data_IF_534192400221
#
_entry.id   IF_534192400221
#
_cell.length_a   1.000
_cell.length_b   1.000
_cell.length_c   1.000
_cell.angle_alpha   90.00
_cell.angle_beta   90.00
_cell.angle_gamma   90.00
#
_symmetry.space_group_name_H-M   'P 1'
#
loop_
_entity.id
_entity.type
_entity.pdbx_description
1 polymer ?
#
# COMPACT_ATOMS: atom_id res chain seq x y z
N UNK A 1 -10.08 -15.68 8.21
CA UNK A 1 -11.17 -16.67 8.04
C UNK A 1 -11.81 -17.41 9.23
N UNK A 2 -12.17 -16.17 10.14
CA UNK A 2 -13.52 -16.38 10.88
C UNK A 2 -14.94 -15.83 10.22
N UNK A 3 -14.94 -15.24 8.88
CA UNK A 3 -16.32 -14.99 8.18
C UNK A 3 -16.56 -16.66 8.03
N UNK A 4 -15.77 -17.13 6.54
CA UNK A 4 -16.53 -18.52 5.93
C UNK A 4 -16.90 -19.25 7.45
N UNK A 5 -15.91 -19.34 8.77
CA UNK A 5 -15.69 -20.36 9.68
C UNK A 5 -17.56 -20.17 9.96
N UNK A 6 -17.55 -19.25 10.05
CA UNK A 6 -19.37 -18.38 11.03
C UNK A 6 -20.54 -19.11 10.05
N UNK A 7 -20.31 -18.46 8.73
CA UNK A 7 -20.97 -18.83 7.56
C UNK A 7 -21.01 -19.79 6.96
N UNK A 8 -20.31 -20.63 6.94
CA UNK A 8 -20.19 -21.63 6.11
C UNK A 8 -19.57 -23.03 6.47
N UNK A 9 -19.62 -23.00 7.95
CA UNK A 9 -19.37 -23.68 8.57
C UNK A 9 -18.12 -24.70 8.52
N UNK A 10 -16.98 -24.15 8.15
CA UNK A 10 -15.94 -24.45 7.85
C UNK A 10 -15.04 -24.40 9.10
N UNK A 11 -13.90 -25.09 9.08
CA UNK A 11 -13.06 -25.18 10.22
C UNK A 11 -11.59 -25.97 9.41
N UNK A 12 -10.54 -25.88 10.57
CA UNK A 12 -8.68 -25.83 10.15
C UNK A 12 -8.68 -24.91 8.94
N UNK A 13 -7.46 -25.46 8.98
CA UNK A 13 -6.56 -24.70 7.85
C UNK A 13 -6.19 -25.39 6.49
N UNK A 14 -6.75 -24.40 5.40
CA UNK A 14 -6.76 -25.40 4.36
C UNK A 14 -5.84 -24.93 3.27
N UNK A 15 -5.77 -25.36 1.71
CA UNK A 15 -5.00 -25.19 0.85
C UNK A 15 -5.85 -23.90 0.19
N UNK A 16 -5.46 -23.07 -0.78
CA UNK A 16 -5.84 -21.77 -1.08
C UNK A 16 -7.18 -22.13 -2.65
N UNK A 17 -6.74 -23.15 -3.32
CA UNK A 17 -7.89 -23.97 -3.47
C UNK A 17 -8.94 -23.98 -3.05
N UNK A 18 -9.28 -24.39 -1.92
CA UNK A 18 -10.57 -24.76 -1.44
C UNK A 18 -11.03 -23.67 -0.88
N UNK A 19 -10.19 -22.01 -0.16
CA UNK A 19 -11.16 -21.32 -0.25
C UNK A 19 -11.23 -20.72 -1.62
N UNK A 20 -10.83 -20.95 -2.63
CA UNK A 20 -11.30 -20.73 -3.99
C UNK A 20 -12.73 -20.99 -4.23
N UNK A 21 -13.14 -22.26 -4.20
CA UNK A 21 -13.96 -23.37 -4.35
C UNK A 21 -15.37 -23.08 -3.29
N UNK A 22 -14.59 -22.47 -2.20
CA UNK A 22 -16.04 -22.65 -1.00
C UNK A 22 -16.77 -21.33 -1.78
N UNK A 23 -15.59 -20.09 -2.30
CA UNK A 23 -16.11 -18.95 -2.81
C UNK A 23 -17.03 -19.09 -4.00
N UNK A 24 -16.99 -19.98 -4.53
CA UNK A 24 -17.54 -20.47 -6.08
C UNK A 24 -19.22 -21.01 -6.00
N UNK A 25 -19.15 -22.04 -5.04
CA UNK A 25 -20.04 -22.77 -4.61
C UNK A 25 -20.67 -22.76 -3.56
N UNK A 26 -21.99 -22.54 -3.09
CA UNK A 26 -23.00 -22.44 -1.88
C UNK A 26 -22.67 -24.05 -1.08
N UNK A 27 -22.58 -25.17 -1.60
CA UNK A 27 -22.16 -26.27 -0.72
C UNK A 27 -21.50 -27.17 -1.35
N UNK A 28 -20.43 -27.82 -0.17
CA UNK A 28 -20.09 -29.05 -1.30
C UNK A 28 -20.33 -29.63 -1.74
N UNK A 29 -21.70 -30.73 -2.26
CA UNK A 29 -22.53 -31.22 -2.69
C UNK A 29 -22.69 -30.53 -4.06
N UNK A 30 -23.13 -28.97 -4.36
CA UNK A 30 -23.03 -28.17 -5.77
C UNK A 30 -21.77 -28.24 -5.92
N UNK A 31 -20.59 -28.05 -5.50
CA UNK A 31 -19.16 -28.74 -6.00
C UNK A 31 -18.81 -30.23 -6.90
N UNK A 32 -19.13 -30.77 -5.75
CA UNK A 32 -19.08 -32.20 -6.24
C UNK A 32 -19.68 -33.04 -7.12
N UNK A 33 -21.27 -32.04 -7.64
CA UNK A 33 -22.30 -32.40 -8.58
C UNK A 33 -21.12 -31.65 -9.86
N UNK A 34 -20.78 -30.69 -9.74
CA UNK A 34 -20.66 -29.99 -11.04
C UNK A 34 -19.14 -30.33 -11.33
N UNK A 35 -18.45 -31.14 -10.58
CA UNK A 35 -17.51 -31.91 -11.07
C UNK A 35 -17.54 -33.28 -11.61
N UNK A 36 -18.35 -34.15 -11.40
CA UNK A 36 -19.03 -34.98 -11.26
C UNK A 36 -19.94 -35.05 -12.97
N UNK A 37 -20.12 -33.97 -13.50
CA UNK A 37 -20.25 -33.62 -14.71
C UNK A 37 -19.59 -33.40 -15.80
N UNK A 38 -18.15 -32.74 -14.96
CA UNK A 38 -16.96 -32.73 -15.79
C UNK A 38 -16.23 -33.92 -16.02
N UNK A 39 -16.68 -34.97 -15.33
CA UNK A 39 -15.34 -36.58 -15.34
C UNK A 39 -14.84 -36.21 -14.20
N UNK A 40 -14.37 -35.12 -13.61
CA UNK A 40 -13.57 -34.57 -12.43
C UNK A 40 -13.69 -35.24 -11.05
N UNK A 41 -13.76 -36.65 -11.03
CA UNK A 41 -13.87 -37.66 -9.91
C UNK A 41 -12.63 -37.57 -8.59
N UNK A 42 -11.16 -36.87 -9.19
CA UNK A 42 -10.43 -37.03 -8.31
C UNK A 42 -10.71 -35.34 -7.84
N UNK A 43 -10.99 -34.39 -8.09
CA UNK A 43 -10.68 -33.33 -7.27
C UNK A 43 -12.10 -33.22 -6.62
N UNK A 44 -13.19 -33.63 -6.15
CA UNK A 44 -14.08 -33.99 -5.12
C UNK A 44 -13.39 -34.25 -3.79
N UNK A 45 -14.24 -33.50 -3.08
CA UNK A 45 -14.27 -33.66 -1.70
C UNK A 45 -14.67 -34.18 -1.18
N UNK A 46 -14.33 -35.34 -0.20
CA UNK A 46 -15.01 -36.69 0.25
C UNK A 46 -15.26 -36.85 2.01
N UNK A 47 -14.30 -35.88 2.44
CA UNK A 47 -14.25 -35.95 3.51
C UNK A 47 -15.02 -34.98 4.15
N UNK A 48 -15.73 -35.29 5.44
CA UNK A 48 -16.85 -34.42 6.17
C UNK A 48 -15.68 -33.19 6.87
N UNK A 49 -14.59 -33.52 7.11
CA UNK A 49 -13.83 -32.07 7.12
C UNK A 49 -13.51 -31.15 6.38
N UNK A 50 -13.99 -31.74 5.00
CA UNK A 50 -14.46 -30.31 4.15
C UNK A 50 -15.62 -29.64 3.55
N UNK A 51 -16.44 -30.44 4.64
CA UNK A 51 -17.58 -29.51 5.01
C UNK A 51 -17.52 -28.17 4.64
N UNK A 52 -18.51 -27.65 3.72
CA UNK A 52 -19.25 -26.34 4.13
C UNK A 52 -20.51 -26.33 3.38
N UNK A 53 -21.14 -25.02 3.93
CA UNK A 53 -22.49 -24.83 3.44
C UNK A 53 -23.04 -23.30 3.86
N UNK A 54 -23.33 -22.30 2.87
CA UNK A 54 -23.11 -21.16 2.62
C UNK A 54 -24.55 -20.61 4.11
N UNK A 55 -24.96 -20.08 4.81
CA UNK A 55 -26.19 -19.94 5.20
C UNK A 55 -26.82 -18.51 4.26
N UNK A 56 -26.15 -17.91 3.07
CA UNK A 56 -26.90 -16.96 2.52
C UNK A 56 -25.76 -16.76 0.95
N UNK A 57 -26.45 -16.52 -0.10
CA UNK A 57 -25.64 -16.10 -1.33
C UNK A 57 -25.06 -14.66 -1.04
N UNK A 58 -25.33 -13.90 -0.18
CA UNK A 58 -24.98 -12.82 0.07
C UNK A 58 -23.66 -13.34 0.83
N UNK A 59 -23.63 -13.62 1.91
CA UNK A 59 -22.20 -14.03 2.20
C UNK A 59 -21.34 -14.13 1.90
N UNK A 60 -21.38 -15.15 1.14
CA UNK A 60 -20.87 -16.16 0.11
C UNK A 60 -19.92 -15.26 -0.79
N UNK A 61 -20.73 -14.13 -1.64
CA UNK A 61 -20.49 -13.83 -2.10
C UNK A 61 -19.52 -12.19 -1.69
N UNK A 62 -19.86 -11.79 -0.64
CA UNK A 62 -19.27 -11.02 0.33
C UNK A 62 -17.66 -11.46 0.45
N UNK A 63 -17.57 -12.82 0.76
CA UNK A 63 -16.27 -13.64 1.07
C UNK A 63 -15.68 -13.36 -0.14
N UNK A 64 -16.55 -13.80 -1.39
CA UNK A 64 -14.88 -13.82 -2.20
C UNK A 64 -14.86 -12.40 -2.72
N UNK A 65 -15.34 -11.36 -2.50
CA UNK A 65 -15.03 -10.37 -2.79
C UNK A 65 -13.98 -9.97 -2.28
N UNK A 66 -13.89 -10.14 -0.67
CA UNK A 66 -12.86 -9.76 0.09
C UNK A 66 -11.77 -10.61 -0.63
N UNK A 67 -11.80 -12.04 -0.65
CA UNK A 67 -10.92 -13.21 -0.95
C UNK A 67 -10.33 -12.36 -2.46
N UNK A 68 -10.78 -12.21 -3.42
CA UNK A 68 -10.33 -11.60 -4.27
C UNK A 68 -9.70 -10.28 -4.37
N UNK A 69 -10.24 -9.36 -3.68
CA UNK A 69 -9.26 -8.04 -3.19
C UNK A 69 -8.02 -8.27 -2.60
N UNK A 70 -8.11 -9.33 -1.45
CA UNK A 70 -6.87 -9.91 -0.62
C UNK A 70 -5.90 -10.50 -1.98
N UNK A 71 -6.25 -11.41 -2.42
CA UNK A 71 -4.95 -11.69 -3.92
C UNK A 71 -4.66 -10.96 -4.32
N UNK A 72 -5.47 -10.05 -5.37
CA UNK A 72 -5.30 -8.39 -6.12
C UNK A 72 -4.19 -7.61 -4.92
N UNK A 73 -4.37 -7.21 -3.96
CA UNK A 73 -3.86 -6.55 -2.68
C UNK A 73 -2.48 -6.79 -2.48
N UNK A 74 -2.09 -8.57 -2.27
CA UNK A 74 -0.72 -8.78 -1.97
C UNK A 74 -0.02 -8.52 -3.45
N UNK A 75 -0.74 -8.69 -4.48
CA UNK A 75 -0.15 -8.31 -5.84
C UNK A 75 0.42 -6.78 -6.06
N UNK A 76 -0.03 -6.13 -5.30
CA UNK A 76 0.14 -4.76 -5.39
C UNK A 76 1.02 -3.89 -4.49
N UNK A 77 0.91 -4.98 -3.27
CA UNK A 77 2.01 -4.36 -2.19
C UNK A 77 3.30 -4.22 -2.60
N UNK A 78 4.33 -4.94 -3.65
CA UNK A 78 5.00 -4.41 -3.97
C UNK A 78 5.52 -3.46 -4.26
N UNK A 79 4.30 -3.08 -5.63
CA UNK A 79 4.35 -1.85 -6.33
C UNK A 79 4.26 -0.66 -5.65
N UNK A 80 3.71 -0.31 -4.49
CA UNK A 80 3.65 0.64 -3.16
C UNK A 80 5.10 0.75 -2.54
N UNK A 81 5.36 -0.82 -1.79
CA UNK A 81 6.91 -0.70 -1.13
C UNK A 81 7.74 -0.18 -2.27
N UNK A 82 8.13 -0.58 -3.10
CA UNK A 82 8.83 -0.20 -4.02
C UNK A 82 9.22 1.48 -4.34
N UNK A 83 8.01 1.88 -4.48
CA UNK A 83 7.70 3.42 -5.04
C UNK A 83 7.96 4.19 -3.15
N UNK A 84 7.23 4.02 -2.34
CA UNK A 84 8.33 3.83 -0.94
C UNK A 84 9.69 4.31 -0.93
N UNK A 85 10.40 3.32 -1.10
CA UNK A 85 11.45 3.23 -1.25
C UNK A 85 12.30 3.93 -2.21
N UNK A 86 11.37 4.18 -3.32
CA UNK A 86 12.17 5.23 -4.43
C UNK A 86 12.13 6.78 -3.91
N UNK A 87 10.86 6.85 -3.26
CA UNK A 87 10.25 8.22 -2.57
C UNK A 87 11.45 9.05 -1.44
N UNK A 88 11.90 7.54 -0.59
CA UNK A 88 12.49 7.76 0.52
C UNK A 88 14.40 7.93 -0.20
N UNK A 89 14.71 7.28 -1.52
CA UNK A 89 15.67 7.87 -1.67
C UNK A 89 15.92 9.14 -2.27
N UNK A 90 14.96 9.29 -3.30
CA UNK A 90 14.43 11.35 -3.39
C UNK A 90 14.80 12.14 -2.98
N UNK A 91 14.31 12.07 -1.41
CA UNK A 91 13.87 12.78 -0.37
C UNK A 91 15.26 12.52 0.07
N UNK A 92 15.91 12.07 0.27
CA UNK A 92 17.63 11.97 0.91
C UNK A 92 18.31 12.47 0.34
N UNK A 93 18.72 12.38 -1.16
CA UNK A 93 19.29 12.96 -2.11
C UNK A 93 19.00 14.66 -2.03
N UNK A 94 17.76 15.04 -2.12
CA UNK A 94 17.17 16.24 -1.76
C UNK A 94 17.57 17.07 -0.87
N UNK A 95 17.22 16.32 0.86
CA UNK A 95 17.70 16.70 1.98
C UNK A 95 19.34 17.10 2.02
N UNK A 96 20.36 16.23 1.39
CA UNK A 96 21.84 16.07 1.52
C UNK A 96 21.84 17.35 0.40
N UNK A 97 21.30 17.96 -0.73
CA UNK A 97 21.50 18.86 -1.93
C UNK A 97 21.25 19.99 -1.28
N UNK A 98 19.85 19.79 -0.68
CA UNK A 98 19.31 21.56 0.71
C UNK A 98 20.12 21.49 1.65
N UNK A 99 20.52 20.42 1.92
CA UNK A 99 21.77 20.84 3.24
C UNK A 99 22.74 21.83 2.91
N UNK A 100 23.51 21.00 1.64
CA UNK A 100 24.89 22.00 1.40
C UNK A 100 24.27 23.47 0.68
N UNK A 101 22.92 23.30 0.38
CA UNK A 101 22.62 25.19 -0.18
C UNK A 101 22.58 25.68 0.95
N UNK A 102 22.05 25.05 1.79
CA UNK A 102 21.22 26.33 2.98
C UNK A 102 23.15 26.37 3.64
N UNK A 103 23.71 25.56 3.40
CA UNK A 103 25.11 25.74 4.29
C UNK A 103 25.79 27.10 3.60
N UNK A 104 25.46 26.67 2.14
CA UNK A 104 26.87 28.13 1.33
C UNK A 104 25.47 29.16 1.43
N UNK A 105 23.93 29.12 1.54
CA UNK A 105 23.59 30.74 1.60
C UNK A 105 23.75 31.12 3.01
N UNK A 106 24.03 30.51 3.95
CA UNK A 106 24.49 30.71 5.52
C UNK A 106 25.57 31.34 5.55
N UNK A 107 26.35 30.62 5.16
CA UNK A 107 28.06 31.38 5.04
C UNK A 107 28.16 32.71 3.98
N UNK A 108 27.25 32.52 3.09
CA UNK A 108 27.48 33.62 2.04
C UNK A 108 26.64 34.94 3.19
N UNK A 109 25.36 34.75 3.47
CA UNK A 109 24.99 35.61 4.45
C UNK A 109 25.78 36.12 5.74
N UNK A 110 26.88 34.92 6.31
CA UNK A 110 27.78 35.70 7.14
C UNK A 110 29.03 36.30 6.79
N UNK A 111 29.57 35.93 5.08
CA UNK A 111 30.55 36.76 4.85
C UNK A 111 29.64 38.02 3.66
N UNK A 112 28.31 38.35 3.71
CA UNK A 112 27.82 39.16 3.42
C UNK A 112 28.39 41.02 3.46
N UNK A 113 29.50 41.75 2.98
CA UNK A 113 29.23 43.39 3.22
C UNK A 113 28.88 43.52 2.12
N UNK A 114 28.29 44.34 2.61
CA UNK A 114 27.05 45.28 1.49
C UNK A 114 27.24 46.69 1.93
N UNK A 115 28.09 47.25 0.63
CA UNK A 115 28.45 49.14 0.35
C UNK A 115 26.96 49.75 -0.36
N UNK A 116 26.44 49.84 0.65
CA UNK A 116 25.66 51.39 -0.18
C UNK A 116 25.96 52.78 -0.25
N UNK A 117 25.85 53.50 -1.31
CA UNK A 117 26.34 55.00 -1.54
C UNK A 117 25.03 55.87 -1.24
N UNK A 118 24.97 56.33 0.03
CA UNK A 118 24.15 56.92 0.31
C UNK A 118 23.83 59.06 -0.03
N UNK A 119 23.30 59.88 0.43
CA UNK A 119 23.55 60.89 0.52
C UNK A 119 23.06 61.39 1.78
N UNK A 120 23.59 62.04 2.33
CA UNK A 120 23.08 62.02 3.83
C UNK A 120 22.50 63.41 4.00
N UNK A 121 21.39 62.96 4.74
CA UNK A 121 20.29 64.22 4.91
C UNK A 121 20.61 65.39 5.43
N UNK A 122 21.55 65.59 6.77
CA UNK A 122 21.80 66.53 7.48
C UNK A 122 23.60 67.28 6.98
N UNK A 123 23.71 66.48 5.98
CA UNK A 123 24.77 67.82 5.25
C UNK A 123 24.71 67.53 3.89
N UNK A 124 23.88 67.08 3.43
CA UNK A 124 23.32 67.03 1.51
C UNK A 124 25.19 66.41 0.77
N UNK A 125 25.97 65.78 1.76
CA UNK A 125 27.28 65.64 1.32
C UNK A 125 26.94 63.47 1.09
N UNK A 126 28.06 63.19 0.05
CA UNK A 126 28.21 61.75 -0.76
C UNK A 126 28.29 61.46 1.53
N UNK A 127 27.75 60.07 1.38
CA UNK A 127 28.03 59.47 2.37
C UNK A 127 28.52 57.75 2.43
N UNK A 128 29.19 57.00 2.63
CA UNK A 128 29.33 55.97 2.98
C UNK A 128 29.25 55.00 4.19
N UNK A 129 28.36 53.75 4.13
CA UNK A 129 27.31 53.09 5.00
C UNK A 129 28.27 51.36 4.59
N UNK A 130 29.04 51.21 5.55
CA UNK A 130 28.67 49.73 5.87
C UNK A 130 28.25 49.00 6.66
N UNK A 131 27.29 47.61 6.49
CA UNK A 131 26.79 46.57 7.33
C UNK A 131 27.37 45.56 7.23
N UNK A 132 27.68 45.00 8.43
CA UNK A 132 28.34 43.40 8.70
C UNK A 132 26.92 42.53 8.95
#
# INVERSE_FOLDING_TARGET
MTFASQHAGISGDKDHQYYVDIGNYGTMDQFNEAQRQQRQYADQYRKSSFYWEWDSKTNRQQFKDIRIEADASKRRIYYYVGGMVLNRIAASIDAARGLSKRQKNLRAKETSFSFHLGVDPKTNGPSLVWTW
#
